data_IF_036271120237
#
_entry.id   IF_036271120237
#
_cell.length_a   1.000
_cell.length_b   1.000
_cell.length_c   1.000
_cell.angle_alpha   90.00
_cell.angle_beta   90.00
_cell.angle_gamma   90.00
#
_symmetry.space_group_name_H-M   'P 1'
#
loop_
_entity.id
_entity.type
_entity.pdbx_description
1 polymer ?
#
# COMPACT_ATOMS: atom_id res chain seq x y z
N UNK A 1 -0.75 -1.42 14.24
CA UNK A 1 -0.35 -1.37 13.03
C UNK A 1 0.34 0.42 13.10
N UNK A 2 -1.05 1.27 14.11
CA UNK A 2 -1.10 2.29 14.17
C UNK A 2 0.23 3.32 14.83
N UNK A 3 0.52 2.33 16.03
CA UNK A 3 1.49 2.36 17.32
C UNK A 3 2.92 2.79 16.53
N UNK A 4 2.97 1.84 15.74
CA UNK A 4 4.69 1.40 14.72
C UNK A 4 4.44 2.30 13.74
N UNK A 5 3.52 3.26 13.00
CA UNK A 5 3.81 4.16 12.00
C UNK A 5 4.29 5.49 12.92
N UNK A 6 3.60 5.80 14.06
CA UNK A 6 3.78 7.20 14.98
C UNK A 6 5.30 6.85 15.28
N UNK A 7 5.65 5.47 16.03
CA UNK A 7 6.81 5.97 16.63
C UNK A 7 8.02 5.49 15.28
N UNK A 8 8.00 5.03 14.02
CA UNK A 8 9.20 4.96 13.33
C UNK A 8 9.16 5.53 12.25
N UNK A 9 7.63 6.23 11.51
CA UNK A 9 7.85 6.96 10.29
C UNK A 9 7.67 7.93 10.20
N UNK A 10 8.96 8.39 9.45
CA UNK A 10 9.15 9.98 9.36
C UNK A 10 8.47 10.54 8.10
N UNK A 11 9.02 12.07 7.58
CA UNK A 11 8.69 12.62 6.59
C UNK A 11 9.06 12.45 5.23
N UNK A 12 10.23 11.46 5.04
CA UNK A 12 10.98 10.82 4.22
C UNK A 12 10.72 9.52 3.89
N UNK A 13 9.70 8.73 4.20
CA UNK A 13 9.22 7.11 4.26
C UNK A 13 7.88 7.73 3.35
N UNK A 14 7.54 6.68 2.94
CA UNK A 14 6.18 5.65 2.55
C UNK A 14 5.61 4.72 3.37
N UNK A 15 4.73 5.14 3.80
CA UNK A 15 3.75 3.81 4.18
C UNK A 15 2.79 3.10 2.85
N UNK A 16 3.63 1.71 2.93
CA UNK A 16 2.28 0.86 2.19
C UNK A 16 1.54 -0.16 2.49
N UNK A 17 0.38 -0.29 2.41
CA UNK A 17 -0.63 -0.61 2.98
C UNK A 17 -1.29 -1.74 2.31
N UNK A 18 -1.22 -3.28 2.76
CA UNK A 18 -2.00 -4.22 1.46
C UNK A 18 -3.27 -4.96 2.26
N UNK A 19 -4.37 -4.93 1.87
CA UNK A 19 -5.49 -5.57 2.18
C UNK A 19 -6.25 -5.79 0.73
N UNK A 20 -6.80 -7.63 1.16
CA UNK A 20 -7.45 -7.89 0.00
C UNK A 20 -9.14 -7.40 -0.10
N UNK A 21 -9.54 -7.39 1.28
CA UNK A 21 -10.87 -6.69 1.52
C UNK A 21 -11.21 -5.22 1.48
N UNK A 22 -9.88 -4.05 1.15
CA UNK A 22 -9.53 -3.08 1.12
C UNK A 22 -10.35 -2.77 2.68
N UNK A 23 -10.58 -3.53 3.77
CA UNK A 23 -11.39 -2.68 4.93
C UNK A 23 -11.00 -3.05 6.28
N UNK A 24 -9.46 -3.66 6.10
CA UNK A 24 -8.97 -3.52 7.64
C UNK A 24 -8.51 -2.76 8.30
N UNK A 25 -8.94 -2.82 9.74
CA UNK A 25 -9.41 -1.31 10.80
C UNK A 25 -8.09 -1.01 10.48
N UNK A 26 -7.20 -1.62 11.13
CA UNK A 26 -5.99 -2.06 11.31
C UNK A 26 -4.82 -1.13 10.64
N UNK A 27 -5.29 -1.37 9.11
CA UNK A 27 -4.88 -0.55 7.87
C UNK A 27 -5.21 0.66 7.82
N UNK A 28 -6.27 1.10 8.06
CA UNK A 28 -7.27 2.57 7.98
C UNK A 28 -6.28 3.25 8.93
N UNK A 29 -6.59 2.95 10.11
CA UNK A 29 -5.59 3.49 11.07
C UNK A 29 -4.35 3.97 11.06
N UNK A 30 -3.60 2.92 10.44
CA UNK A 30 -1.86 3.33 10.65
C UNK A 30 -1.97 4.20 9.16
N UNK A 31 -2.12 3.90 8.20
CA UNK A 31 -2.50 5.58 7.13
C UNK A 31 -2.89 6.63 7.78
N UNK A 32 -4.30 6.72 8.41
CA UNK A 32 -4.70 8.12 8.93
C UNK A 32 -3.82 8.97 9.80
N UNK A 33 -2.69 7.85 10.57
CA UNK A 33 -1.53 8.25 11.26
C UNK A 33 -0.57 8.63 10.39
N UNK A 34 -0.16 8.33 8.96
CA UNK A 34 1.01 8.94 8.41
C UNK A 34 0.43 9.79 7.86
N UNK A 35 -1.28 9.48 7.13
CA UNK A 35 -1.42 10.85 6.47
C UNK A 35 -1.53 12.45 7.62
N UNK A 36 -1.71 12.29 8.83
CA UNK A 36 -1.77 13.26 9.84
C UNK A 36 -0.01 13.81 10.47
N UNK A 37 0.73 13.17 9.56
CA UNK A 37 2.60 12.98 9.76
C UNK A 37 3.12 13.72 8.54
N UNK A 38 2.02 13.58 7.61
CA UNK A 38 2.37 14.47 6.32
C UNK A 38 3.62 13.53 5.27
N UNK A 39 3.22 11.95 5.78
CA UNK A 39 3.93 10.79 5.15
C UNK A 39 2.86 10.13 3.98
N UNK A 40 3.49 10.30 2.65
CA UNK A 40 2.93 9.44 1.34
C UNK A 40 2.49 8.03 2.16
N UNK A 41 1.53 7.98 1.43
CA UNK A 41 0.54 6.45 1.18
C UNK A 41 0.54 6.03 -0.13
N UNK A 42 0.43 4.63 -0.23
CA UNK A 42 0.03 3.78 -0.78
C UNK A 42 -0.35 2.46 -0.74
N UNK A 43 -1.26 2.04 -1.34
CA UNK A 43 -1.59 0.35 -0.92
C UNK A 43 -2.13 -0.20 -1.87
N UNK A 44 -1.75 -1.89 -1.83
CA UNK A 44 -2.71 -2.42 -3.07
C UNK A 44 -3.88 -3.32 -2.05
N UNK A 45 -4.86 -3.35 -2.97
CA UNK A 45 -6.00 -4.02 -2.79
C UNK A 45 -6.86 -4.68 -3.70
N UNK A 46 -7.98 -5.28 -3.23
CA UNK A 46 -9.33 -6.00 -3.65
C UNK A 46 -10.37 -5.28 -3.63
N UNK A 47 -11.42 -6.84 -4.48
CA UNK A 47 -12.58 -6.20 -3.37
C UNK A 47 -13.05 -4.72 -3.97
N UNK A 48 -13.02 -3.77 -4.95
CA UNK A 48 -13.16 -2.79 -5.13
C UNK A 48 -12.23 -1.62 -4.29
N UNK A 49 -11.61 -2.17 -3.80
CA UNK A 49 -10.72 -0.70 -2.54
C UNK A 49 -11.24 -0.64 -0.87
N UNK A 50 -12.65 -1.10 -1.05
CA UNK A 50 -13.06 -0.72 0.23
C UNK A 50 -12.94 0.90 0.77
N UNK A 51 -12.69 0.93 2.20
CA UNK A 51 -12.75 2.33 2.95
C UNK A 51 -11.10 3.00 2.90
N UNK A 52 -10.36 1.77 2.45
CA UNK A 52 -8.61 2.22 2.24
C UNK A 52 -8.15 2.94 1.24
N UNK A 53 -9.16 2.67 0.21
CA UNK A 53 -9.04 3.53 -1.12
C UNK A 53 -9.14 4.68 -1.04
N UNK A 54 -9.97 5.34 -0.11
CA UNK A 54 -9.94 6.73 0.23
C UNK A 54 -9.01 7.89 1.19
N UNK A 55 -8.24 6.46 1.97
CA UNK A 55 -7.80 7.32 2.96
C UNK A 55 -5.84 7.10 2.20
N UNK A 56 -5.97 6.01 1.24
CA UNK A 56 -4.65 6.81 0.47
C UNK A 56 -4.30 7.17 -0.34
N UNK A 57 -3.31 7.86 -0.92
CA UNK A 57 -2.80 8.72 -1.85
C UNK A 57 -2.93 7.91 -2.84
N UNK A 58 -2.27 6.85 -3.34
CA UNK A 58 -1.67 5.68 -4.13
C UNK A 58 -2.90 4.80 -4.09
N UNK A 59 -3.91 4.36 -4.65
CA UNK A 59 -4.72 2.94 -4.35
C UNK A 59 -4.68 2.60 -5.60
N UNK A 60 -4.14 1.01 -5.41
CA UNK A 60 -3.86 -0.10 -6.45
C UNK A 60 -4.69 -0.87 -6.48
N UNK A 61 -5.91 -1.33 -6.95
CA UNK A 61 -7.33 -1.81 -6.73
C UNK A 61 -7.27 -2.81 -8.27
N UNK A 62 -7.16 -4.42 -7.22
CA UNK A 62 -7.02 -5.71 -8.41
C UNK A 62 -8.31 -5.76 -8.66
N UNK A 63 -8.74 -6.21 -9.95
CA UNK A 63 -9.83 -6.08 -10.32
C UNK A 63 -10.07 -7.42 -10.15
N UNK A 64 -10.46 -7.80 -8.90
CA UNK A 64 -10.61 -9.56 -8.31
C UNK A 64 -11.19 -9.10 -6.78
N UNK A 65 -12.60 -9.74 -6.98
CA UNK A 65 -13.37 -10.38 -5.72
C UNK A 65 -12.76 -11.23 -4.88
N UNK A 66 -11.94 -11.86 -5.56
CA UNK A 66 -11.78 -13.62 -4.90
C UNK A 66 -10.36 -13.43 -4.33
N UNK A 67 -9.73 -13.19 -2.94
CA UNK A 67 -9.29 -13.23 -2.16
C UNK A 67 -7.18 -13.84 -2.68
N UNK A 68 -7.83 -14.89 -3.48
CA UNK A 68 -6.37 -15.95 -3.65
C UNK A 68 -5.73 -15.35 -4.74
N UNK A 69 -6.72 -14.74 -5.85
CA UNK A 69 -6.54 -14.18 -7.02
C UNK A 69 -5.72 -12.51 -6.91
N UNK A 70 -6.54 -11.91 -5.40
CA UNK A 70 -6.25 -10.38 -5.36
C UNK A 70 -4.60 -10.88 -4.88
N UNK A 71 -4.39 -11.68 -4.06
CA UNK A 71 -3.36 -12.17 -3.33
C UNK A 71 -2.12 -12.12 -4.38
N UNK A 72 -2.45 -12.81 -6.03
CA UNK A 72 -1.60 -13.72 -6.73
C UNK A 72 -1.42 -12.11 -7.46
N UNK A 73 -1.89 -11.28 -7.37
CA UNK A 73 -2.19 -10.04 -8.09
C UNK A 73 -0.88 -9.10 -7.01
N UNK A 74 -1.21 -8.86 -6.00
CA UNK A 74 -0.61 -8.52 -5.23
C UNK A 74 0.88 -8.44 -4.90
N UNK A 75 1.46 -10.02 -5.39
CA UNK A 75 2.79 -10.72 -5.69
C UNK A 75 3.17 -9.69 -6.69
N UNK A 76 2.53 -10.13 -8.05
CA UNK A 76 3.23 -9.94 -9.30
C UNK A 76 2.98 -8.18 -9.09
N UNK A 77 2.26 -6.96 -8.49
CA UNK A 77 2.27 -5.98 -8.41
C UNK A 77 3.70 -5.57 -7.47
N UNK A 78 4.14 -6.17 -6.61
CA UNK A 78 4.87 -5.89 -6.03
C UNK A 78 6.87 -6.34 -7.06
N UNK A 79 6.43 -7.33 -7.67
CA UNK A 79 7.74 -8.09 -8.42
C UNK A 79 8.06 -6.80 -9.22
N UNK A 80 7.26 -6.38 -9.52
CA UNK A 80 7.34 -5.15 -11.07
C UNK A 80 7.70 -3.90 -10.18
N UNK A 81 6.95 -4.03 -9.24
CA UNK A 81 7.33 -2.37 -8.40
C UNK A 81 9.30 -2.54 -7.68
N UNK A 82 9.78 -3.74 -7.54
CA UNK A 82 10.89 -4.00 -7.29
C UNK A 82 11.64 -3.87 -8.35
N UNK A 83 11.23 -4.88 -9.70
CA UNK A 83 12.18 -3.87 -10.88
C UNK A 83 11.99 -2.82 -11.76
N UNK A 84 10.40 -1.92 -11.05
CA UNK A 84 10.83 -0.06 -12.05
C UNK A 84 11.55 0.03 -10.99
N UNK A 85 11.82 0.46 -9.39
CA UNK A 85 12.58 0.87 -8.70
C UNK A 85 13.94 0.26 -8.68
N UNK A 86 14.42 -0.75 -9.17
CA UNK A 86 15.78 -1.07 -9.73
C UNK A 86 16.16 -0.37 -10.82
N UNK A 87 15.37 -0.67 -11.98
CA UNK A 87 16.03 0.03 -12.96
C UNK A 87 16.50 1.75 -13.20
N UNK A 88 15.31 2.23 -12.18
CA UNK A 88 15.37 3.49 -11.90
C UNK A 88 16.94 3.79 -11.60
N UNK A 89 16.78 3.45 -10.17
CA UNK A 89 17.72 3.93 -9.25
C UNK A 89 19.21 3.03 -9.94
N UNK A 90 19.69 1.88 -10.49
CA UNK A 90 20.51 1.28 -11.28
C UNK A 90 20.13 0.60 -12.58
N UNK A 91 20.33 1.76 -13.44
CA UNK A 91 19.91 1.88 -14.95
C UNK A 91 20.76 0.91 -15.60
N UNK A 92 21.68 0.31 -15.24
CA UNK A 92 23.07 -0.22 -15.61
C UNK A 92 23.13 -2.12 -15.67
N UNK A 93 21.76 -2.65 -15.59
CA UNK A 93 21.94 -4.21 -15.09
C UNK A 93 21.16 -4.75 -16.62
#
# INVERSE_FOLDING_TARGET
FERQVDAFVGSKDILFGISTSGNSANIINALKIAKKKGVQTMSLLGCGGGRIAKESDFPIICASQDTPRVQEMHILIIHILCSVIENKLFPSN
#
